data_IF_331227625608
#
_entry.id   IF_331227625608
#
_cell.length_a   1.000
_cell.length_b   1.000
_cell.length_c   1.000
_cell.angle_alpha   90.00
_cell.angle_beta   90.00
_cell.angle_gamma   90.00
#
_symmetry.space_group_name_H-M   'P 1'
#
loop_
_entity.id
_entity.type
_entity.pdbx_description
1 polymer ?
#
# COMPACT_ATOMS: atom_id res chain seq x y z
N UNK A 1 -42.72 -27.03 30.79
CA UNK A 1 -42.19 -27.48 29.11
C UNK A 1 -41.76 -26.25 28.80
N UNK A 2 -42.41 -24.58 28.47
CA UNK A 2 -42.00 -23.60 27.99
C UNK A 2 -40.90 -23.33 27.99
N UNK A 3 -40.52 -22.98 29.16
CA UNK A 3 -38.54 -22.54 30.05
C UNK A 3 -38.27 -23.96 29.10
N UNK A 4 -37.93 -25.28 28.89
CA UNK A 4 -36.73 -25.83 28.01
C UNK A 4 -37.23 -25.64 26.85
N UNK A 5 -38.02 -25.02 25.67
CA UNK A 5 -38.30 -24.78 24.81
C UNK A 5 -37.47 -23.18 24.69
N UNK A 6 -37.98 -22.85 25.28
CA UNK A 6 -36.96 -21.01 25.35
C UNK A 6 -35.69 -21.87 25.35
N UNK A 7 -35.23 -22.58 26.62
CA UNK A 7 -33.52 -22.77 26.31
C UNK A 7 -32.96 -23.19 25.24
N UNK A 8 -34.25 -23.96 24.30
CA UNK A 8 -33.47 -24.77 23.68
C UNK A 8 -33.28 -23.81 22.06
N UNK A 9 -34.35 -23.18 21.63
CA UNK A 9 -34.40 -21.43 20.89
C UNK A 9 -33.53 -20.73 21.18
N UNK A 10 -33.07 -20.38 22.16
CA UNK A 10 -31.83 -19.60 22.23
C UNK A 10 -30.00 -20.33 22.06
N UNK A 11 -30.26 -21.62 22.42
CA UNK A 11 -29.03 -22.38 21.76
C UNK A 11 -29.17 -22.36 20.28
N UNK A 12 -30.44 -22.85 19.99
CA UNK A 12 -30.03 -23.12 18.40
C UNK A 12 -30.02 -21.40 17.49
N UNK A 13 -30.32 -20.60 18.17
CA UNK A 13 -30.07 -18.91 17.42
C UNK A 13 -28.65 -18.50 17.74
N UNK A 14 -27.98 -19.04 19.12
CA UNK A 14 -26.27 -18.85 19.34
C UNK A 14 -26.02 -19.46 18.38
N UNK A 15 -26.16 -21.06 18.03
CA UNK A 15 -25.36 -21.65 17.07
C UNK A 15 -25.44 -21.62 15.75
N UNK A 16 -26.77 -21.04 15.28
CA UNK A 16 -27.12 -20.09 13.90
C UNK A 16 -25.92 -19.23 13.81
N UNK A 17 -25.59 -17.85 14.82
CA UNK A 17 -25.17 -17.00 14.71
C UNK A 17 -23.20 -17.42 14.67
N UNK A 18 -23.39 -18.39 15.23
CA UNK A 18 -21.45 -19.23 15.50
C UNK A 18 -21.69 -19.65 13.69
N UNK A 19 -22.09 -20.62 13.19
CA UNK A 19 -22.11 -20.75 12.46
C UNK A 19 -22.63 -19.89 10.86
N UNK A 20 -23.19 -18.91 11.28
CA UNK A 20 -23.09 -18.15 10.09
C UNK A 20 -22.50 -16.75 10.06
N UNK A 21 -21.17 -17.16 10.78
CA UNK A 21 -20.14 -15.79 10.41
C UNK A 21 -18.94 -16.21 9.14
N UNK A 22 -19.57 -15.85 8.39
CA UNK A 22 -18.93 -15.99 6.97
C UNK A 22 -17.63 -15.24 7.30
N UNK A 23 -16.49 -16.13 6.85
CA UNK A 23 -14.80 -15.97 6.73
C UNK A 23 -14.31 -14.84 6.26
N UNK A 24 -15.25 -14.02 5.94
CA UNK A 24 -14.70 -13.35 4.35
C UNK A 24 -15.28 -11.49 4.90
N UNK A 25 -16.05 -11.57 6.23
CA UNK A 25 -16.42 -10.43 6.42
C UNK A 25 -15.20 -10.02 7.71
N UNK A 26 -13.89 -9.20 6.83
CA UNK A 26 -12.78 -9.08 7.99
C UNK A 26 -13.47 -7.26 8.53
N UNK A 27 -13.70 -7.39 9.37
CA UNK A 27 -14.42 -5.94 10.36
C UNK A 27 -12.51 -5.35 10.35
N UNK A 28 -11.37 -5.57 9.75
CA UNK A 28 -10.32 -5.32 10.08
C UNK A 28 -9.48 -4.98 8.88
N UNK A 29 -9.16 -3.94 8.39
CA UNK A 29 -8.23 -3.56 7.33
C UNK A 29 -7.08 -4.38 7.56
N UNK A 30 -6.72 -4.96 6.41
CA UNK A 30 -5.48 -5.81 6.14
C UNK A 30 -4.36 -4.40 6.16
N UNK A 31 -3.10 -4.71 6.43
CA UNK A 31 -1.74 -3.71 5.90
C UNK A 31 -0.72 -4.71 5.24
N UNK A 32 -0.12 -3.60 4.46
CA UNK A 32 0.56 -4.63 3.43
C UNK A 32 1.91 -3.59 3.42
N UNK A 33 3.15 -4.36 3.83
CA UNK A 33 4.59 -3.64 3.85
C UNK A 33 4.95 -3.63 2.57
N UNK A 34 5.84 -2.78 2.00
CA UNK A 34 6.23 -2.83 1.16
C UNK A 34 7.21 -1.88 1.28
N UNK A 35 8.79 -2.58 1.36
CA UNK A 35 10.02 -2.40 1.16
C UNK A 35 10.47 -1.99 -0.18
N UNK A 36 10.96 -0.58 -0.44
CA UNK A 36 10.53 0.06 -1.74
C UNK A 36 12.04 0.29 -1.86
N UNK A 37 12.97 -0.72 -2.28
CA UNK A 37 14.57 -0.62 -2.84
C UNK A 37 14.36 -1.89 -3.39
N UNK A 38 15.99 -1.22 -5.01
CA UNK A 38 16.44 -2.09 -5.69
C UNK A 38 17.06 -3.46 -5.31
N UNK A 39 17.36 -3.49 -3.98
CA UNK A 39 17.65 -5.56 -3.79
C UNK A 39 16.46 -5.98 -2.87
N UNK A 40 15.33 -5.59 -2.87
CA UNK A 40 14.07 -6.27 -2.72
C UNK A 40 13.73 -7.04 -4.11
N UNK A 41 13.36 -8.35 -3.79
CA UNK A 41 13.97 -9.71 -4.97
C UNK A 41 12.68 -9.69 -5.53
N UNK A 42 11.49 -8.93 -4.80
CA UNK A 42 10.02 -8.72 -5.65
C UNK A 42 10.04 -7.94 -6.76
N UNK A 43 10.92 -7.30 -6.75
CA UNK A 43 11.07 -5.85 -8.08
C UNK A 43 12.00 -6.45 -9.12
N UNK A 44 12.72 -7.20 -9.01
CA UNK A 44 13.59 -7.76 -9.82
C UNK A 44 12.91 -8.37 -11.35
N UNK A 45 11.79 -8.93 -11.00
CA UNK A 45 10.71 -9.36 -12.17
C UNK A 45 9.93 -8.02 -13.03
N UNK A 46 9.46 -7.05 -12.45
CA UNK A 46 9.58 -6.13 -12.46
C UNK A 46 7.60 -6.13 -13.08
N UNK A 47 7.27 -6.66 -12.13
CA UNK A 47 5.95 -8.25 -12.33
C UNK A 47 5.06 -8.03 -10.61
N UNK A 48 5.92 -6.94 -9.90
CA UNK A 48 5.32 -7.01 -8.54
C UNK A 48 3.88 -6.43 -8.40
N UNK A 49 2.94 -7.04 -7.46
CA UNK A 49 1.58 -6.69 -7.44
C UNK A 49 1.02 -7.26 -6.24
N UNK A 50 -0.01 -6.49 -5.30
CA UNK A 50 -0.80 -6.76 -4.34
C UNK A 50 -2.08 -6.98 -5.01
N UNK A 51 -2.67 -7.78 -4.26
CA UNK A 51 -4.23 -7.75 -4.21
C UNK A 51 -5.32 -7.03 -2.89
N UNK A 52 -5.63 -6.17 -2.86
CA UNK A 52 -6.24 -5.26 -1.91
C UNK A 52 -7.52 -5.35 -1.93
N UNK A 53 -8.15 -5.33 -0.83
CA UNK A 53 -9.72 -4.66 -0.49
C UNK A 53 -9.79 -3.54 -0.32
N UNK A 54 -11.00 -2.21 -0.54
CA UNK A 54 -11.09 -1.27 -0.19
C UNK A 54 -11.59 -1.77 1.48
N UNK A 55 -10.75 -0.05 1.83
CA UNK A 55 -10.25 0.23 3.27
C UNK A 55 -9.01 -0.26 3.89
N UNK A 56 -8.38 -1.44 2.97
CA UNK A 56 -7.16 -1.97 3.42
C UNK A 56 -5.72 -0.54 3.32
N UNK A 57 -4.70 -0.95 3.70
CA UNK A 57 -3.91 0.16 3.90
C UNK A 57 -2.24 -0.64 2.97
N UNK A 58 -1.95 0.44 2.28
CA UNK A 58 -0.63 -0.15 1.67
C UNK A 58 0.49 0.73 2.22
N UNK A 59 1.91 0.09 3.19
CA UNK A 59 2.37 0.64 3.78
C UNK A 59 3.94 0.72 3.24
N UNK A 60 4.58 2.01 2.06
CA UNK A 60 5.63 1.89 1.67
C UNK A 60 6.70 2.43 2.77
N UNK A 61 7.80 1.22 2.62
CA UNK A 61 8.90 2.26 3.17
C UNK A 61 9.92 2.40 2.27
N UNK A 62 10.63 3.45 2.37
CA UNK A 62 12.04 3.62 1.74
C UNK A 62 13.22 3.44 1.63
N UNK A 63 14.04 3.04 1.31
CA UNK A 63 14.82 2.65 1.91
C UNK A 63 15.93 3.82 2.85
N UNK A 64 16.41 2.83 3.63
CA UNK A 64 17.17 3.43 5.73
C UNK A 64 18.73 2.93 5.22
N UNK A 65 19.61 3.41 5.53
CA UNK A 65 20.93 3.24 5.77
C UNK A 65 21.70 3.98 7.44
N UNK A 66 22.74 2.85 7.87
CA UNK A 66 23.28 3.98 8.55
C UNK A 66 23.67 5.04 8.85
N UNK A 67 24.32 6.11 9.01
CA UNK A 67 25.18 6.87 9.54
C UNK A 67 26.31 6.77 8.74
N UNK A 68 26.58 5.65 8.95
CA UNK A 68 28.56 5.07 8.14
C UNK A 68 28.18 5.00 7.16
N UNK A 69 27.11 4.94 6.01
CA UNK A 69 27.01 5.14 4.67
C UNK A 69 26.65 6.22 4.14
N UNK A 70 27.92 6.69 3.50
CA UNK A 70 27.83 7.81 2.69
C UNK A 70 26.51 7.92 1.51
N UNK A 71 26.09 9.52 1.68
CA UNK A 71 24.49 9.69 0.89
C UNK A 71 25.08 9.33 -0.82
N UNK A 72 26.49 9.31 -1.52
CA UNK A 72 26.48 8.89 -2.78
C UNK A 72 25.84 7.29 -2.94
N UNK A 73 25.94 6.91 -1.93
CA UNK A 73 25.85 5.16 -1.96
C UNK A 73 24.31 4.83 -1.33
N UNK A 74 23.36 5.86 -1.14
CA UNK A 74 22.30 5.65 -0.70
C UNK A 74 21.11 6.08 -1.98
N UNK A 75 20.30 5.20 -1.75
CA UNK A 75 19.04 4.98 -2.76
C UNK A 75 18.16 6.21 -2.57
N UNK A 76 17.44 7.37 -3.27
CA UNK A 76 17.23 7.88 -3.27
C UNK A 76 15.84 8.02 -4.30
N UNK A 77 14.50 8.37 -4.42
CA UNK A 77 13.62 8.02 -5.41
C UNK A 77 12.44 9.00 -4.87
N UNK A 78 11.65 9.37 -6.20
CA UNK A 78 10.39 10.17 -5.83
C UNK A 78 9.38 8.89 -6.33
N UNK A 79 8.31 8.60 -5.70
CA UNK A 79 7.00 7.73 -5.85
C UNK A 79 6.25 8.61 -6.49
N UNK A 80 5.24 7.68 -7.87
CA UNK A 80 4.49 8.62 -8.21
C UNK A 80 3.44 7.20 -8.81
N UNK A 81 2.44 7.87 -8.19
CA UNK A 81 1.17 7.37 -9.01
C UNK A 81 1.05 7.51 -10.85
N UNK A 82 0.78 6.71 -11.35
CA UNK A 82 0.54 6.51 -13.08
C UNK A 82 -0.59 5.60 -13.53
N UNK A 83 -0.90 6.25 -14.84
CA UNK A 83 -1.60 5.42 -15.75
C UNK A 83 -1.27 3.97 -15.39
N UNK A 84 -1.60 3.03 -16.42
CA UNK A 84 -1.41 1.93 -17.43
C UNK A 84 0.13 2.11 -18.01
N UNK A 85 -0.29 2.99 -19.20
CA UNK A 85 0.34 3.83 -20.16
C UNK A 85 2.24 4.37 -19.28
N UNK A 86 2.00 4.96 -18.38
CA UNK A 86 3.04 5.48 -17.30
C UNK A 86 3.61 4.53 -17.04
N UNK A 87 3.01 2.95 -16.71
CA UNK A 87 3.44 2.44 -16.21
C UNK A 87 4.47 1.49 -17.13
N UNK A 88 4.02 1.35 -18.08
CA UNK A 88 4.60 0.83 -19.36
C UNK A 88 5.73 0.63 -19.91
N UNK A 89 6.17 2.14 -19.69
CA UNK A 89 6.87 2.63 -19.92
C UNK A 89 8.14 3.53 -19.20
N UNK A 90 7.52 3.50 -18.16
CA UNK A 90 8.24 4.24 -17.02
C UNK A 90 8.11 5.81 -16.90
N UNK A 91 7.16 6.44 -17.13
CA UNK A 91 6.95 7.43 -17.77
C UNK A 91 5.63 8.30 -16.51
N UNK A 92 6.38 9.14 -15.99
CA UNK A 92 5.39 10.18 -15.40
C UNK A 92 5.12 11.34 -15.09
N UNK A 93 5.78 12.27 -16.50
CA UNK A 93 6.14 13.73 -16.37
C UNK A 93 4.29 13.89 -17.16
N UNK A 94 3.85 13.01 -17.94
CA UNK A 94 2.72 13.80 -17.98
C UNK A 94 1.00 12.89 -17.59
N UNK A 95 1.53 11.36 -16.91
CA UNK A 95 0.75 10.62 -16.78
C UNK A 95 0.51 9.81 -15.49
N UNK A 96 1.17 10.82 -14.79
CA UNK A 96 0.91 10.51 -13.03
C UNK A 96 1.19 11.55 -12.22
N UNK A 97 0.55 11.30 -11.39
CA UNK A 97 1.11 12.39 -9.74
C UNK A 97 2.13 12.09 -8.48
N UNK A 98 2.72 12.81 -8.30
CA UNK A 98 3.66 12.69 -7.48
C UNK A 98 3.27 12.20 -5.93
N UNK A 99 3.35 10.82 -5.74
CA UNK A 99 2.45 10.80 -4.25
C UNK A 99 3.37 10.75 -2.89
N UNK A 100 5.12 10.67 -2.95
CA UNK A 100 5.82 10.57 -1.95
C UNK A 100 7.36 10.75 -2.58
N UNK A 101 8.01 11.26 -1.33
CA UNK A 101 9.87 11.51 -1.53
C UNK A 101 10.73 11.07 -0.56
N UNK A 102 11.53 10.15 -0.84
CA UNK A 102 12.23 9.23 0.21
C UNK A 102 13.58 9.66 -0.48
N UNK A 103 13.65 10.69 0.85
CA UNK A 103 14.75 11.43 0.24
C UNK A 103 15.86 11.80 1.28
N UNK A 104 15.36 11.47 2.90
CA UNK A 104 16.21 10.97 4.26
C UNK A 104 16.77 9.90 4.22
N UNK A 105 17.82 9.12 3.68
CA UNK A 105 18.05 8.25 4.01
C UNK A 105 18.57 7.61 5.56
N UNK A 106 19.15 8.71 6.19
CA UNK A 106 19.15 8.13 7.38
C UNK A 106 18.60 9.33 8.82
N UNK A 107 17.40 8.65 8.41
CA UNK A 107 16.18 8.80 9.32
C UNK A 107 16.12 8.41 10.56
N UNK A 108 16.12 9.11 11.74
CA UNK A 108 16.36 9.51 12.81
C UNK A 108 15.28 7.86 13.56
N UNK A 109 14.06 7.98 13.04
CA UNK A 109 13.21 7.19 13.20
C UNK A 109 13.00 5.85 12.76
N UNK A 110 13.96 5.14 11.82
CA UNK A 110 13.71 4.35 10.93
C UNK A 110 13.68 5.12 9.90
N UNK A 111 13.17 4.04 9.39
CA UNK A 111 12.56 4.14 7.58
C UNK A 111 11.74 5.24 6.92
N UNK A 112 11.65 6.20 6.57
CA UNK A 112 10.37 6.55 6.17
C UNK A 112 8.91 6.43 5.80
N UNK A 113 8.09 6.24 5.79
CA UNK A 113 6.66 5.63 5.44
C UNK A 113 5.88 6.41 4.93
N UNK A 114 5.44 5.66 3.70
CA UNK A 114 4.38 6.34 3.02
C UNK A 114 3.27 5.38 3.56
N UNK A 115 1.97 5.67 3.64
CA UNK A 115 0.54 4.84 4.13
C UNK A 115 -0.33 5.86 3.00
N UNK A 116 -0.84 4.53 2.01
CA UNK A 116 -1.96 4.86 1.19
C UNK A 116 -3.46 4.24 1.82
N UNK A 117 -4.64 4.66 1.67
CA UNK A 117 -5.64 3.49 2.71
C UNK A 117 -6.18 3.69 0.84
N UNK A 118 -6.84 2.34 0.70
CA UNK A 118 -7.42 2.14 0.09
C UNK A 118 -9.56 2.46 -0.38
N UNK A 119 -9.62 3.85 -0.43
CA UNK A 119 -10.95 4.37 0.26
C UNK A 119 -11.59 4.30 -1.25
N UNK A 120 -13.04 4.57 -0.55
CA UNK A 120 -14.16 4.72 -2.38
C UNK A 120 -13.95 6.39 -1.81
N UNK A 121 -14.42 6.95 -1.27
CA UNK A 121 -14.20 8.13 -0.75
C UNK A 121 -13.22 9.00 -0.21
N UNK A 122 -12.57 10.12 -0.29
CA UNK A 122 -11.83 10.89 0.30
C UNK A 122 -12.26 12.21 0.91
N UNK A 123 -11.90 12.97 2.10
CA UNK A 123 -12.64 13.77 2.11
C UNK A 123 -11.36 14.98 2.10
N UNK A 124 -10.48 14.69 0.81
CA UNK A 124 -9.49 15.58 0.53
C UNK A 124 -9.45 16.14 -0.85
N UNK A 125 -9.91 17.31 -1.02
CA UNK A 125 -9.85 17.71 -2.97
C UNK A 125 -8.44 17.29 -3.75
N UNK A 126 -7.91 17.08 -3.02
CA UNK A 126 -6.90 16.83 -4.13
C UNK A 126 -6.32 14.88 -3.58
N UNK A 127 -7.59 14.65 -2.70
CA UNK A 127 -7.11 12.82 -2.38
C UNK A 127 -7.49 12.36 -3.58
N UNK A 128 -7.10 10.71 -3.52
CA UNK A 128 -7.14 9.92 -4.17
C UNK A 128 -8.44 8.81 -3.93
N UNK A 129 -9.22 8.77 -4.96
CA UNK A 129 -10.35 7.27 -4.59
C UNK A 129 -10.26 6.65 -5.08
N UNK A 130 -10.54 4.44 -4.70
CA UNK A 130 -10.07 3.36 -5.02
C UNK A 130 -11.55 2.77 -5.42
N UNK A 131 -11.31 2.07 -6.34
CA UNK A 131 -13.20 1.20 -6.90
C UNK A 131 -12.87 -0.39 -6.93
N UNK A 132 -13.11 -1.25 -6.29
CA UNK A 132 -13.34 -2.58 -6.76
C UNK A 132 -12.87 -3.00 -8.04
N UNK A 133 -12.02 -4.23 -8.61
CA UNK A 133 -12.09 -4.46 -10.08
C UNK A 133 -11.06 -3.32 -10.86
N UNK A 134 -10.69 -2.40 -10.21
CA UNK A 134 -9.69 -1.65 -10.65
C UNK A 134 -8.19 -1.58 -10.34
N UNK A 135 -7.42 -1.57 -11.28
CA UNK A 135 -5.77 -1.54 -11.13
C UNK A 135 -5.58 -0.23 -11.07
N UNK A 136 -4.36 -0.33 -10.25
CA UNK A 136 -3.71 1.14 -9.77
C UNK A 136 -2.19 1.16 -9.85
N UNK A 137 -1.33 1.58 -10.74
CA UNK A 137 -0.02 1.91 -10.76
C UNK A 137 0.80 2.37 -10.32
N UNK A 138 1.55 2.39 -9.43
CA UNK A 138 2.88 3.51 -8.73
C UNK A 138 4.08 2.56 -9.81
N UNK A 139 5.10 3.66 -9.79
CA UNK A 139 6.45 3.77 -10.16
C UNK A 139 7.15 4.91 -9.54
N UNK A 140 8.53 4.41 -9.47
CA UNK A 140 9.60 5.55 -8.93
C UNK A 140 10.74 6.08 -9.88
N UNK A 141 10.93 7.11 -9.48
CA UNK A 141 12.00 8.03 -10.25
C UNK A 141 13.14 8.23 -9.41
N UNK A 142 14.54 7.59 -9.83
CA UNK A 142 15.50 7.92 -8.93
C UNK A 142 16.35 9.22 -8.95
N UNK A 143 16.19 9.81 -7.94
CA UNK A 143 17.06 11.24 -7.34
C UNK A 143 18.28 11.05 -7.93
N UNK A 144 18.71 11.22 -9.03
CA UNK A 144 20.43 11.53 -9.62
C UNK A 144 20.67 13.14 -9.61
N UNK A 145 22.20 13.49 -8.87
CA UNK A 145 23.01 14.34 -8.33
C UNK A 145 22.94 15.66 -9.40
N UNK A 146 22.66 15.39 -10.67
CA UNK A 146 22.82 16.07 -11.46
C UNK A 146 21.21 16.46 -12.13
N UNK A 147 20.77 16.13 -11.72
CA UNK A 147 18.85 16.42 -11.97
C UNK A 147 18.76 16.02 -13.34
N UNK A 148 19.19 15.03 -14.00
CA UNK A 148 18.47 13.41 -14.76
C UNK A 148 17.92 12.69 -13.82
N UNK A 149 17.02 12.43 -14.28
CA UNK A 149 15.83 11.58 -14.05
C UNK A 149 16.18 10.46 -14.50
N UNK A 150 16.80 9.06 -13.89
CA UNK A 150 16.47 7.91 -14.44
C UNK A 150 15.51 7.56 -13.67
N UNK A 151 14.59 6.82 -14.20
CA UNK A 151 13.47 6.21 -14.40
C UNK A 151 13.75 4.77 -13.93
#
# INVERSE_FOLDING_TARGET
MLHVEMIILVFLILWMCVFSQEPGSKVVADRYAVYWNSTNPRFHRGDYHIDVCINDYLDVFCPHYDDTVPQERTERYVLYMVNYDGYSTCDHTSKGFKRWECNRPHSPNGPLKFSEKFQLFTPFSLGFEFRPGREYYYISSTIAENGRKRV
#
